data_IF_443857898661
#
_entry.id   IF_443857898661
#
_cell.length_a   1.000
_cell.length_b   1.000
_cell.length_c   1.000
_cell.angle_alpha   90.00
_cell.angle_beta   90.00
_cell.angle_gamma   90.00
#
_symmetry.space_group_name_H-M   'P 1'
#
loop_
_entity.id
_entity.type
_entity.pdbx_description
1 polymer ?
#
# COMPACT_ATOMS: atom_id res chain seq x y z
N UNK A 1 11.38 3.48 14.51
CA UNK A 1 11.00 4.60 15.30
C UNK A 1 11.76 5.90 15.71
N UNK A 2 13.18 5.62 15.22
CA UNK A 2 13.91 6.91 14.89
C UNK A 2 14.77 6.90 16.14
N UNK A 3 14.73 5.85 17.36
CA UNK A 3 15.56 6.27 18.37
C UNK A 3 16.87 5.17 17.79
N UNK A 4 17.81 6.04 18.50
CA UNK A 4 18.75 5.53 18.04
C UNK A 4 19.26 4.12 19.47
N UNK A 5 19.65 2.89 18.38
CA UNK A 5 19.66 1.64 19.24
C UNK A 5 20.70 1.89 20.00
N UNK A 6 21.92 2.74 20.01
CA UNK A 6 23.21 2.46 20.96
C UNK A 6 22.83 3.08 21.65
N UNK A 7 21.97 4.29 21.72
CA UNK A 7 21.12 4.27 23.66
C UNK A 7 20.41 4.04 24.43
N UNK A 8 19.87 2.44 23.79
CA UNK A 8 19.12 1.75 24.41
C UNK A 8 19.74 0.68 24.91
N UNK A 9 20.52 -0.06 24.25
CA UNK A 9 21.31 -0.92 24.39
C UNK A 9 21.69 -2.22 25.69
N UNK A 10 21.28 -0.97 26.95
CA UNK A 10 20.59 -2.08 28.31
C UNK A 10 19.56 -2.51 28.20
N UNK A 11 18.64 -1.73 27.57
CA UNK A 11 17.21 -2.37 27.13
C UNK A 11 16.95 -3.50 26.41
N UNK A 12 17.78 -3.98 25.51
CA UNK A 12 18.22 -4.47 24.47
C UNK A 12 18.23 -5.93 24.88
N UNK A 13 19.38 -5.91 25.98
CA UNK A 13 20.20 -7.04 26.98
C UNK A 13 18.84 -7.61 27.56
N UNK A 14 18.59 -6.64 27.95
CA UNK A 14 17.23 -6.86 29.15
C UNK A 14 16.49 -7.75 28.83
N UNK A 15 15.91 -7.66 27.69
CA UNK A 15 14.98 -8.78 27.02
C UNK A 15 15.48 -9.67 26.03
N UNK A 16 16.62 -9.77 26.47
CA UNK A 16 17.54 -10.86 26.19
C UNK A 16 17.75 -11.07 24.42
N UNK A 17 18.16 -9.89 23.84
CA UNK A 17 18.92 -9.94 22.80
C UNK A 17 20.36 -9.60 23.08
N UNK A 18 21.01 -10.21 21.58
CA UNK A 18 22.91 -10.29 22.21
C UNK A 18 23.35 -8.33 21.96
N UNK A 19 22.21 -7.63 20.96
CA UNK A 19 23.13 -6.58 20.44
C UNK A 19 22.20 -6.02 19.45
N UNK A 20 22.09 -4.61 19.41
CA UNK A 20 21.33 -3.76 18.09
C UNK A 20 21.52 -3.89 16.72
N UNK A 21 21.92 -5.39 16.38
CA UNK A 21 22.32 -5.97 14.92
C UNK A 21 21.78 -7.24 14.80
N UNK A 22 20.90 -7.68 16.15
CA UNK A 22 20.22 -8.57 16.12
C UNK A 22 18.98 -8.86 15.66
N UNK A 23 18.34 -9.68 14.29
CA UNK A 23 17.52 -9.83 14.09
C UNK A 23 16.30 -10.86 14.52
N UNK A 24 15.17 -10.45 15.72
CA UNK A 24 14.71 -11.58 16.14
C UNK A 24 14.08 -12.66 14.88
N UNK A 25 14.45 -13.91 15.87
CA UNK A 25 13.40 -14.68 14.97
C UNK A 25 12.33 -15.39 15.22
N UNK A 26 11.78 -16.21 14.48
CA UNK A 26 9.92 -16.74 15.27
C UNK A 26 9.98 -17.69 16.31
N UNK A 27 9.27 -17.20 17.22
CA UNK A 27 8.90 -17.82 18.32
C UNK A 27 9.68 -16.44 19.65
N UNK A 28 10.27 -15.79 19.32
CA UNK A 28 11.11 -14.20 20.31
C UNK A 28 9.68 -12.91 20.28
N UNK A 29 8.66 -13.55 19.69
CA UNK A 29 7.70 -12.36 19.35
C UNK A 29 7.78 -11.62 20.63
N UNK A 30 7.77 -12.51 21.86
CA UNK A 30 7.44 -11.80 23.30
C UNK A 30 8.27 -10.92 23.67
N UNK A 31 9.46 -11.38 23.47
CA UNK A 31 11.35 -10.30 23.53
C UNK A 31 10.84 -8.95 22.79
N UNK A 32 10.76 -8.68 21.62
CA UNK A 32 10.29 -7.81 20.66
C UNK A 32 8.59 -7.13 21.35
N UNK A 33 7.80 -7.31 21.78
CA UNK A 33 7.19 -7.09 22.65
C UNK A 33 7.69 -6.15 23.41
N UNK A 34 7.81 -6.87 24.38
CA UNK A 34 8.64 -6.26 25.57
C UNK A 34 9.62 -5.46 25.68
N UNK A 35 10.65 -5.01 24.91
CA UNK A 35 11.35 -4.15 24.10
C UNK A 35 10.45 -2.89 24.03
N UNK A 36 9.04 -3.20 22.65
CA UNK A 36 8.45 -2.28 22.19
C UNK A 36 7.77 -1.19 23.75
N UNK A 37 7.41 -2.30 24.44
CA UNK A 37 6.97 -1.72 25.72
C UNK A 37 7.41 -0.98 26.14
N UNK A 38 8.54 -1.54 26.80
CA UNK A 38 9.86 -0.77 27.37
C UNK A 38 10.09 0.45 26.40
N UNK A 39 10.69 0.73 25.28
CA UNK A 39 10.80 1.67 24.99
C UNK A 39 9.43 3.05 24.42
N UNK A 40 8.14 2.64 24.85
CA UNK A 40 7.36 3.08 24.72
C UNK A 40 7.17 4.47 24.64
N UNK A 41 7.69 5.11 25.90
CA UNK A 41 7.80 6.55 26.30
C UNK A 41 8.74 7.12 25.05
N UNK A 42 9.71 6.36 25.03
CA UNK A 42 10.73 7.10 24.55
C UNK A 42 10.56 6.98 23.05
N UNK A 43 9.46 6.22 22.05
CA UNK A 43 8.83 6.39 21.12
C UNK A 43 8.15 7.39 21.15
N UNK A 44 6.84 7.49 21.93
CA UNK A 44 6.12 8.46 22.31
C UNK A 44 7.00 10.19 22.35
N UNK A 45 7.92 9.85 22.97
CA UNK A 45 8.50 11.46 22.82
C UNK A 45 9.27 11.80 21.21
N UNK A 46 9.93 11.09 21.02
CA UNK A 46 10.62 11.30 19.57
C UNK A 46 9.65 11.34 18.43
N UNK A 47 8.70 10.72 18.38
CA UNK A 47 7.13 11.02 17.17
C UNK A 47 6.45 12.49 17.71
N UNK A 48 6.78 12.68 18.81
CA UNK A 48 5.86 14.18 19.20
C UNK A 48 7.08 14.64 18.78
N UNK A 49 7.97 14.87 18.64
CA UNK A 49 9.35 15.77 18.21
C UNK A 49 9.13 16.08 16.66
N UNK A 50 9.15 14.59 16.57
CA UNK A 50 8.93 14.94 14.69
C UNK A 50 7.62 15.21 14.27
N UNK A 51 6.52 14.86 14.66
CA UNK A 51 5.16 15.85 14.40
C UNK A 51 5.02 17.63 14.72
N UNK A 52 5.74 17.92 15.59
CA UNK A 52 5.98 19.55 15.78
C UNK A 52 6.78 19.53 14.08
N UNK A 53 7.66 19.08 13.98
CA UNK A 53 8.47 19.11 12.71
C UNK A 53 7.36 19.26 11.42
N UNK A 54 6.71 18.32 11.15
CA UNK A 54 6.22 18.26 9.96
C UNK A 54 4.52 19.07 10.22
N UNK A 55 3.99 19.03 11.55
CA UNK A 55 2.45 19.92 11.50
C UNK A 55 2.78 20.83 10.68
N UNK A 56 3.49 21.76 10.88
CA UNK A 56 3.37 23.02 10.69
C UNK A 56 3.45 22.90 8.61
N UNK A 57 4.08 22.01 7.98
CA UNK A 57 3.62 21.59 6.78
C UNK A 57 1.92 21.43 6.30
N UNK A 58 1.78 20.50 7.00
CA UNK A 58 -0.07 20.37 7.02
C UNK A 58 -0.66 21.74 7.44
N UNK A 59 -0.47 22.42 8.36
CA UNK A 59 -1.52 23.46 9.17
C UNK A 59 -1.44 24.37 7.75
N UNK A 60 0.04 24.78 6.93
CA UNK A 60 -0.31 25.56 6.35
C UNK A 60 -0.86 25.61 5.00
N UNK A 61 -0.41 23.88 4.59
CA UNK A 61 -1.65 23.42 3.53
C UNK A 61 -3.00 23.50 3.39
N UNK A 62 -3.62 23.75 4.73
CA UNK A 62 -4.95 23.72 4.97
C UNK A 62 -5.40 25.01 5.80
N UNK A 63 -4.63 26.26 5.82
CA UNK A 63 -5.15 27.07 6.22
C UNK A 63 -6.47 27.76 4.99
N UNK A 64 -7.01 28.58 5.93
CA UNK A 64 -8.28 28.94 5.43
C UNK A 64 -9.68 28.30 5.47
N UNK A 65 -8.91 27.15 4.93
CA UNK A 65 -10.04 25.94 4.77
C UNK A 65 -10.21 25.32 5.59
N UNK A 66 -11.85 25.19 5.72
CA UNK A 66 -12.94 24.36 6.68
C UNK A 66 -13.17 22.69 6.22
N UNK A 67 -13.19 22.77 5.11
CA UNK A 67 -13.49 21.89 4.57
C UNK A 67 -12.30 20.59 3.80
N UNK A 68 -11.59 19.60 3.98
CA UNK A 68 -10.75 19.19 3.24
C UNK A 68 -11.03 17.71 2.74
N UNK A 69 -11.02 17.38 1.44
CA UNK A 69 -10.84 16.56 0.76
C UNK A 69 -9.43 16.14 0.39
N UNK A 70 -9.53 14.50 1.24
CA UNK A 70 -8.12 13.67 0.82
C UNK A 70 -8.89 12.55 0.34
N UNK A 71 -7.70 12.73 -1.21
CA UNK A 71 -7.85 11.49 -2.06
C UNK A 71 -6.63 10.40 -2.10
N UNK A 72 -6.67 9.48 -1.68
CA UNK A 72 -5.64 8.12 -1.61
C UNK A 72 -5.95 7.19 -1.94
N UNK A 73 -5.32 6.41 -2.04
CA UNK A 73 -4.76 4.67 -2.62
C UNK A 73 -4.68 3.75 -1.62
N UNK A 74 -4.31 3.98 -0.12
CA UNK A 74 -4.18 3.53 0.22
C UNK A 74 -5.49 3.03 0.76
N UNK A 75 -5.80 1.91 1.66
CA UNK A 75 -7.32 1.53 2.17
C UNK A 75 -7.43 1.31 3.39
N UNK A 76 -6.72 1.44 4.45
CA UNK A 76 -6.88 1.37 5.90
C UNK A 76 -7.09 3.16 6.67
N UNK A 77 -6.85 3.95 5.68
CA UNK A 77 -6.94 5.46 6.34
C UNK A 77 -5.96 5.75 7.00
N UNK A 78 -4.82 4.91 7.28
CA UNK A 78 -3.98 5.40 8.29
C UNK A 78 -3.16 6.73 8.05
N UNK A 79 -2.87 7.43 6.61
CA UNK A 79 -2.10 7.94 6.42
C UNK A 79 -3.18 9.43 6.61
N UNK A 80 -4.77 9.24 6.07
CA UNK A 80 -6.11 10.36 6.73
C UNK A 80 -5.64 10.61 8.14
N UNK A 81 -5.75 9.55 9.04
CA UNK A 81 -5.78 9.42 10.49
C UNK A 81 -4.28 10.03 10.89
N UNK A 82 -3.41 10.02 10.78
CA UNK A 82 -2.21 10.61 10.62
C UNK A 82 -1.39 11.86 10.27
N UNK A 83 -2.80 12.20 9.30
CA UNK A 83 -2.52 13.66 8.97
C UNK A 83 -3.74 14.52 9.94
N UNK A 84 -5.00 13.99 10.32
CA UNK A 84 -5.68 14.65 10.69
C UNK A 84 -5.19 14.66 12.38
N UNK A 85 -4.31 13.57 13.21
CA UNK A 85 -3.53 14.36 13.98
C UNK A 85 -2.46 15.55 13.94
N UNK A 86 -1.92 14.83 12.59
CA UNK A 86 -0.87 16.18 12.99
C UNK A 86 -1.22 17.59 12.86
N UNK A 87 -2.68 18.04 12.85
CA UNK A 87 -3.17 19.17 12.86
C UNK A 87 -3.36 19.68 14.05
N UNK A 88 -3.35 18.97 15.04
CA UNK A 88 -3.47 19.43 16.70
C UNK A 88 -4.69 19.43 16.70
N UNK A 89 -4.79 20.58 18.03
CA UNK A 89 -6.10 21.20 18.08
C UNK A 89 -7.17 21.27 16.93
N UNK A 90 -6.45 22.21 15.99
CA UNK A 90 -7.26 22.10 14.85
C UNK A 90 -8.06 21.76 14.00
N UNK A 91 -7.64 20.58 14.29
CA UNK A 91 -8.38 19.38 13.41
C UNK A 91 -9.93 18.95 13.56
N UNK A 92 -10.67 19.68 14.99
CA UNK A 92 -11.71 19.24 15.53
C UNK A 92 -12.66 20.68 14.79
N UNK A 93 -11.98 21.50 14.06
CA UNK A 93 -12.23 22.67 13.09
C UNK A 93 -12.66 22.61 11.69
N UNK A 94 -11.90 21.30 11.60
CA UNK A 94 -11.91 21.25 10.08
C UNK A 94 -12.67 19.85 9.71
N UNK A 95 -13.11 19.42 8.58
CA UNK A 95 -14.20 18.62 7.89
C UNK A 95 -12.90 17.67 7.30
N UNK A 96 -12.38 16.81 7.60
CA UNK A 96 -11.45 16.14 6.74
C UNK A 96 -12.69 14.91 6.38
N UNK A 97 -12.52 14.59 4.67
CA UNK A 97 -13.43 13.92 4.18
C UNK A 97 -12.25 13.02 3.09
N UNK A 98 -11.91 11.56 3.40
CA UNK A 98 -11.46 10.90 2.37
C UNK A 98 -12.10 10.08 1.28
N UNK A 99 -11.72 10.11 0.47
CA UNK A 99 -12.71 9.59 -0.81
C UNK A 99 -11.15 8.50 -1.26
N UNK A 100 -11.24 7.34 -1.35
CA UNK A 100 -10.66 6.30 -1.98
C UNK A 100 -11.74 5.20 -3.08
N UNK A 101 -10.49 4.60 -3.70
CA UNK A 101 -11.12 3.32 -4.86
C UNK A 101 -11.55 2.88 -3.81
N UNK A 102 -11.47 2.20 -2.68
CA UNK A 102 -11.53 1.32 -1.73
C UNK A 102 -11.54 1.07 -0.33
N UNK A 103 -11.98 1.09 0.82
CA UNK A 103 -11.76 0.98 2.02
C UNK A 103 -12.12 -0.71 2.92
N UNK A 104 -11.00 -1.01 3.96
CA UNK A 104 -11.20 -2.19 3.96
C UNK A 104 -11.72 -2.06 5.56
N UNK A 105 -12.14 -3.22 6.52
CA UNK A 105 -12.85 -3.23 7.64
C UNK A 105 -11.91 -2.44 8.70
N UNK A 106 -10.54 -2.38 8.53
CA UNK A 106 -9.72 -1.96 9.25
C UNK A 106 -10.10 -0.34 9.51
N UNK A 107 -10.28 -0.07 8.66
CA UNK A 107 -10.75 1.60 7.80
C UNK A 107 -11.26 2.06 8.72
N UNK A 108 -12.42 1.62 9.14
CA UNK A 108 -13.32 1.93 10.48
C UNK A 108 -12.77 2.28 11.85
N UNK A 109 -11.30 1.51 12.26
CA UNK A 109 -10.60 2.39 13.30
C UNK A 109 -10.03 3.54 13.58
N UNK A 110 -9.75 4.22 12.06
CA UNK A 110 -9.31 5.71 12.04
C UNK A 110 -10.55 6.34 11.42
N UNK A 111 -11.71 6.07 12.09
CA UNK A 111 -12.75 6.84 11.49
C UNK A 111 -13.21 8.14 13.35
N UNK A 112 -13.33 9.08 12.65
CA UNK A 112 -14.19 9.90 13.57
C UNK A 112 -15.66 11.03 12.98
N UNK A 113 -15.90 11.56 13.73
CA UNK A 113 -16.86 12.84 13.59
C UNK A 113 -16.30 13.64 12.66
N UNK A 114 -15.16 13.78 12.40
CA UNK A 114 -14.91 14.87 11.71
C UNK A 114 -13.27 14.40 10.59
N UNK A 115 -13.23 13.00 10.73
CA UNK A 115 -12.78 12.16 10.01
C UNK A 115 -13.22 11.39 9.73
N UNK A 116 -13.93 11.19 8.11
CA UNK A 116 -14.80 10.40 7.79
C UNK A 116 -14.12 10.23 6.44
N UNK A 117 -13.94 8.48 5.86
CA UNK A 117 -13.71 8.03 5.00
C UNK A 117 -14.76 7.48 3.58
N UNK A 118 -14.96 7.38 2.24
CA UNK A 118 -15.24 7.19 1.48
C UNK A 118 -14.58 6.24 0.54
N UNK A 119 -14.87 4.66 0.34
CA UNK A 119 -14.66 4.19 -0.47
C UNK A 119 -15.38 3.64 -1.36
N UNK A 120 -15.39 3.70 -3.03
CA UNK A 120 -16.11 3.30 -4.05
C UNK A 120 -16.24 2.59 -4.58
N UNK A 121 -15.54 1.29 -4.57
CA UNK A 121 -16.06 0.37 -4.71
C UNK A 121 -15.53 -1.03 -3.70
N UNK A 122 -15.41 -0.85 -2.82
CA UNK A 122 -15.76 -1.10 -1.69
C UNK A 122 -15.61 0.19 -0.35
N UNK A 123 -16.48 -0.28 0.68
CA UNK A 123 -16.69 0.78 1.79
C UNK A 123 -16.78 0.36 2.66
N UNK A 124 -15.64 -0.14 3.90
CA UNK A 124 -15.27 -0.80 5.34
C UNK A 124 -15.23 -1.93 5.02
N UNK A 125 -14.97 -2.61 3.70
CA UNK A 125 -14.96 -4.00 3.41
C UNK A 125 -16.27 -4.47 2.77
N UNK A 126 -17.43 -3.72 2.10
CA UNK A 126 -18.44 -4.16 1.77
C UNK A 126 -18.62 -3.69 0.35
N UNK A 127 -18.97 -4.56 -0.74
CA UNK A 127 -19.32 -5.41 -0.61
C UNK A 127 -18.09 -6.71 -0.06
N UNK A 128 -18.12 -7.97 0.17
CA UNK A 128 -17.08 -8.81 0.68
C UNK A 128 -16.33 -9.67 -0.17
N UNK A 129 -17.16 -9.50 -1.41
CA UNK A 129 -17.01 -10.66 -2.66
C UNK A 129 -15.70 -9.50 -3.17
N UNK A 130 -16.09 -8.12 -3.58
CA UNK A 130 -14.74 -7.08 -3.97
C UNK A 130 -13.77 -7.01 -3.06
N UNK A 131 -14.17 -7.21 -1.53
CA UNK A 131 -12.87 -7.04 -0.83
C UNK A 131 -11.71 -7.97 -0.86
N UNK A 132 -12.72 -9.13 -1.20
CA UNK A 132 -11.67 -10.36 -1.20
C UNK A 132 -10.74 -10.46 -2.55
N UNK A 133 -11.41 -9.82 -3.41
CA UNK A 133 -10.94 -9.86 -4.59
C UNK A 133 -9.57 -9.07 -4.87
N UNK A 134 -9.69 -7.48 -3.69
CA UNK A 134 -9.06 -6.26 -3.45
C UNK A 134 -7.24 -7.29 -3.11
N UNK A 135 -7.67 -8.06 -1.94
CA UNK A 135 -7.17 -8.89 -0.94
C UNK A 135 -6.06 -10.09 -1.27
N UNK A 136 -6.84 -10.22 -2.67
CA UNK A 136 -6.16 -11.59 -3.71
C UNK A 136 -5.36 -11.21 -4.70
N UNK A 137 -4.70 -9.91 -4.59
CA UNK A 137 -3.82 -9.14 -6.10
C UNK A 137 -4.74 -8.05 -6.00
N UNK A 138 -5.55 -7.62 -5.93
CA UNK A 138 -6.18 -6.03 -6.70
C UNK A 138 -5.28 -5.25 -5.91
N UNK A 139 -5.11 -4.79 -4.58
CA UNK A 139 -4.30 -4.08 -4.09
C UNK A 139 -3.09 -3.44 -4.56
N UNK A 140 -2.07 -4.45 -4.80
CA UNK A 140 -0.99 -4.52 -5.71
C UNK A 140 -0.85 -4.09 -7.04
N UNK A 141 -1.80 -4.60 -7.58
CA UNK A 141 -1.91 -4.07 -9.16
C UNK A 141 -2.22 -2.70 -9.28
N UNK A 142 -3.26 -2.23 -8.56
CA UNK A 142 -3.78 -1.16 -8.40
C UNK A 142 -2.72 0.09 -8.05
N UNK A 143 -2.00 -0.59 -7.00
CA UNK A 143 -0.67 0.80 -6.58
C UNK A 143 -0.16 0.38 -7.60
N UNK A 144 0.73 -0.55 -8.15
CA UNK A 144 1.22 -0.87 -9.53
C UNK A 144 0.97 0.26 -10.38
N UNK A 145 -0.61 0.30 -10.81
CA UNK A 145 -1.41 1.28 -12.05
C UNK A 145 -0.96 2.96 -11.40
N UNK A 146 -0.60 3.04 -9.95
CA UNK A 146 -0.77 4.20 -9.37
C UNK A 146 0.47 4.95 -9.08
N UNK A 147 1.41 3.69 -9.37
CA UNK A 147 2.53 4.31 -9.09
C UNK A 147 3.75 5.71 -9.14
N UNK A 148 4.12 6.30 -8.02
CA UNK A 148 4.44 7.53 -8.34
C UNK A 148 6.03 7.39 -8.69
N UNK A 149 6.67 8.45 -9.19
CA UNK A 149 8.29 8.21 -9.54
C UNK A 149 9.12 9.53 -8.45
N UNK A 150 8.05 9.66 -7.56
CA UNK A 150 9.11 11.15 -6.74
C UNK A 150 9.71 10.92 -5.62
N UNK A 151 9.72 9.28 -5.36
CA UNK A 151 10.15 8.67 -4.42
C UNK A 151 9.00 8.49 -2.75
N UNK A 152 9.08 7.78 -1.74
CA UNK A 152 8.70 7.88 -0.49
C UNK A 152 8.90 9.15 0.01
N UNK A 153 8.40 9.63 0.62
CA UNK A 153 8.53 11.02 1.76
C UNK A 153 9.10 10.55 2.83
N UNK A 154 10.52 10.42 3.03
CA UNK A 154 11.42 10.07 4.23
C UNK A 154 11.43 10.67 5.85
N UNK A 155 10.92 12.04 5.11
CA UNK A 155 10.87 12.88 6.38
C UNK A 155 10.94 14.43 5.73
N UNK A 156 10.91 15.53 6.88
CA UNK A 156 10.83 16.63 6.60
C UNK A 156 11.61 17.79 7.31
N UNK A 157 12.30 18.81 6.12
CA UNK A 157 13.44 20.02 6.16
C UNK A 157 12.76 21.07 6.24
N UNK A 158 12.67 22.00 7.30
CA UNK A 158 12.38 23.65 7.51
C UNK A 158 13.69 23.88 6.54
N UNK A 159 13.27 25.08 5.58
CA UNK A 159 13.98 26.33 4.82
C UNK A 159 13.44 27.31 5.01
N UNK A 160 14.06 28.59 4.34
CA UNK A 160 13.42 29.85 4.69
C UNK A 160 12.15 29.99 3.56
N UNK A 161 11.98 29.33 2.99
CA UNK A 161 10.20 29.25 2.51
C UNK A 161 9.47 28.61 2.99
N UNK A 162 9.48 27.87 4.45
CA UNK A 162 8.85 26.85 5.36
C UNK A 162 9.37 25.67 4.89
N UNK A 163 8.24 24.52 4.79
CA UNK A 163 8.76 23.01 5.29
C UNK A 163 8.28 22.50 3.66
N UNK A 164 9.13 21.37 3.66
CA UNK A 164 9.15 20.63 2.62
C UNK A 164 9.92 19.40 2.89
N UNK A 165 8.90 18.21 2.16
CA UNK A 165 8.81 16.86 2.16
C UNK A 165 10.31 16.65 1.35
N UNK A 166 11.55 15.69 2.18
CA UNK A 166 12.42 15.27 1.92
C UNK A 166 11.92 13.53 1.21
N UNK A 167 12.36 13.45 0.09
CA UNK A 167 12.32 11.87 -0.42
C UNK A 167 13.33 10.79 -0.62
N UNK A 168 12.98 9.86 -0.49
CA UNK A 168 13.75 8.67 -0.88
C UNK A 168 14.23 8.86 -2.17
N UNK A 169 15.42 8.52 -1.88
CA UNK A 169 15.93 7.63 -3.25
C UNK A 169 15.39 6.44 -4.23
N UNK A 170 15.48 6.31 -4.97
CA UNK A 170 14.52 5.08 -6.15
C UNK A 170 16.23 4.61 -5.97
N UNK A 171 16.00 3.09 -5.46
CA UNK A 171 17.34 1.82 -5.76
C UNK A 171 16.62 1.74 -7.59
N UNK A 172 17.94 0.78 -7.49
CA UNK A 172 17.94 0.66 -9.34
C UNK A 172 16.35 -0.76 -9.27
N UNK A 173 16.54 -1.49 -8.03
CA UNK A 173 15.81 -2.43 -8.22
C UNK A 173 14.03 -1.79 -8.48
N UNK A 174 13.66 -0.21 -8.08
CA UNK A 174 12.61 0.63 -7.97
C UNK A 174 12.34 1.44 -8.98
N UNK A 175 13.82 1.71 -9.74
CA UNK A 175 13.72 2.37 -11.11
C UNK A 175 12.80 0.95 -12.13
N UNK A 176 13.58 -0.12 -12.12
CA UNK A 176 13.00 -1.30 -13.05
C UNK A 176 11.39 -1.05 -12.68
N UNK A 177 10.93 -1.48 -11.48
CA UNK A 177 9.56 -1.68 -11.18
C UNK A 177 8.79 0.17 -11.82
N UNK A 178 9.61 1.51 -11.34
CA UNK A 178 8.63 2.18 -12.22
C UNK A 178 8.44 2.42 -13.72
N UNK A 179 9.77 1.64 -14.38
CA UNK A 179 9.53 1.95 -15.46
C UNK A 179 8.17 0.63 -15.93
N UNK A 180 8.02 -0.40 -15.17
CA UNK A 180 6.91 -1.28 -16.08
C UNK A 180 5.49 -0.14 -15.35
N UNK A 181 5.67 0.12 -14.62
CA UNK A 181 4.47 1.04 -14.46
C UNK A 181 4.26 2.47 -15.21
N UNK A 182 5.06 3.05 -15.74
CA UNK A 182 5.28 3.80 -16.42
C UNK A 182 4.48 3.52 -17.52
N UNK A 183 4.55 2.18 -17.98
CA UNK A 183 4.06 1.69 -19.70
C UNK A 183 2.97 1.17 -19.56
N UNK A 184 2.45 1.10 -17.95
CA UNK A 184 1.07 0.59 -18.00
C UNK A 184 0.07 1.77 -17.93
N UNK A 185 0.76 2.99 -17.13
CA UNK A 185 0.34 4.10 -17.41
C UNK A 185 0.04 4.56 -18.88
N UNK A 186 1.22 4.76 -19.40
CA UNK A 186 0.81 5.25 -20.98
C UNK A 186 -0.59 4.10 -21.13
N UNK A 187 -0.31 2.88 -21.43
CA UNK A 187 -1.43 2.09 -22.23
C UNK A 187 -2.82 2.98 -21.70
N UNK A 188 -2.99 3.20 -20.05
CA UNK A 188 -4.14 3.48 -19.32
C UNK A 188 -4.41 5.18 -19.92
N UNK A 189 -3.67 6.23 -20.18
CA UNK A 189 -3.92 7.05 -21.07
C UNK A 189 -3.93 7.21 -22.28
N UNK A 190 -3.18 6.29 -22.94
CA UNK A 190 -3.82 6.07 -24.31
C UNK A 190 -5.16 5.79 -24.71
N UNK A 191 -5.64 4.83 -23.53
CA UNK A 191 -7.23 4.02 -23.75
C UNK A 191 -8.15 4.93 -23.21
N UNK A 192 -7.76 6.51 -22.43
CA UNK A 192 -8.45 7.38 -22.36
C UNK A 192 -8.72 8.48 -23.46
N UNK A 193 -7.34 8.60 -23.70
CA UNK A 193 -7.28 8.99 -25.57
C UNK A 193 -7.99 8.82 -26.19
N UNK A 194 -8.36 7.14 -26.64
CA UNK A 194 -9.25 6.71 -27.89
C UNK A 194 -10.81 6.72 -27.18
N UNK A 195 -10.96 6.62 -26.06
CA UNK A 195 -12.42 6.73 -25.42
C UNK A 195 -12.83 8.28 -25.32
N UNK A 196 -11.90 9.41 -24.91
CA UNK A 196 -12.47 10.65 -24.85
C UNK A 196 -13.45 11.14 -25.76
N UNK A 197 -13.32 11.09 -27.15
CA UNK A 197 -14.52 11.45 -28.16
C UNK A 197 -15.84 10.92 -27.49
N UNK A 198 -15.81 9.60 -26.69
CA UNK A 198 -17.50 9.24 -26.68
C UNK A 198 -17.95 9.52 -25.19
N UNK A 199 -17.19 9.82 -24.11
CA UNK A 199 -16.85 10.54 -23.51
C UNK A 199 -17.80 11.54 -23.46
N UNK A 200 -17.05 12.38 -23.97
CA UNK A 200 -17.39 14.06 -24.36
C UNK A 200 -19.06 13.90 -25.13
N UNK A 201 -19.54 12.78 -25.59
CA UNK A 201 -20.56 12.51 -26.25
C UNK A 201 -21.78 12.12 -25.66
N UNK A 202 -21.29 11.45 -24.38
CA UNK A 202 -22.06 10.90 -23.22
C UNK A 202 -23.02 11.02 -21.96
N UNK A 203 -22.97 10.31 -21.43
CA UNK A 203 -23.48 11.18 -19.60
C UNK A 203 -22.82 10.69 -18.81
N UNK A 204 -22.33 11.66 -18.62
CA UNK A 204 -20.78 11.71 -17.22
C UNK A 204 -21.55 11.22 -15.92
N UNK A 205 -22.24 10.61 -15.49
CA UNK A 205 -23.06 9.78 -15.09
C UNK A 205 -22.46 8.77 -14.88
N UNK A 206 -22.36 7.93 -15.90
CA UNK A 206 -21.83 6.65 -16.49
C UNK A 206 -20.57 6.29 -16.11
N UNK A 207 -20.04 7.47 -15.65
CA UNK A 207 -18.12 7.52 -15.31
C UNK A 207 -18.21 6.74 -13.82
N UNK A 208 -19.53 7.46 -13.25
CA UNK A 208 -19.41 7.00 -11.76
C UNK A 208 -20.18 5.73 -11.25
N UNK A 209 -20.10 4.36 -12.40
CA UNK A 209 -20.70 3.40 -12.35
C UNK A 209 -19.57 2.39 -12.23
N UNK A 210 -19.80 1.79 -10.74
CA UNK A 210 -19.17 0.33 -10.27
C UNK A 210 -18.50 -0.63 -11.53
N UNK A 211 -19.67 -0.28 -12.33
CA UNK A 211 -20.05 -2.04 -12.96
C UNK A 211 -18.31 -1.37 -14.01
N UNK A 212 -17.73 -0.11 -14.38
CA UNK A 212 -16.53 -0.15 -15.06
C UNK A 212 -15.42 -0.79 -14.50
N UNK A 213 -15.57 -1.12 -13.00
CA UNK A 213 -14.23 -1.61 -11.87
C UNK A 213 -14.31 -3.34 -12.45
N UNK A 214 -15.27 -3.69 -13.50
CA UNK A 214 -15.46 -5.24 -13.38
C UNK A 214 -14.18 -5.86 -14.37
N UNK A 215 -13.57 -5.33 -15.83
CA UNK A 215 -12.55 -5.71 -15.94
C UNK A 215 -11.28 -6.03 -15.24
N UNK A 216 -11.11 -5.06 -14.19
CA UNK A 216 -10.07 -5.03 -13.13
C UNK A 216 -10.41 -6.26 -11.92
N UNK A 217 -11.10 -6.70 -11.71
CA UNK A 217 -12.10 -7.65 -10.88
C UNK A 217 -11.86 -9.02 -11.53
N UNK A 218 -12.13 -9.15 -12.84
CA UNK A 218 -12.06 -10.23 -13.62
C UNK A 218 -10.58 -10.51 -14.31
N UNK A 219 -10.05 -9.31 -14.28
CA UNK A 219 -8.40 -9.20 -14.16
C UNK A 219 -7.83 -10.39 -12.93
N UNK A 220 -8.24 -9.44 -11.82
CA UNK A 220 -7.86 -10.13 -10.39
C UNK A 220 -7.96 -12.27 -10.61
N UNK A 221 -9.61 -12.36 -10.80
CA UNK A 221 -10.35 -13.72 -10.53
C UNK A 221 -9.58 -14.69 -11.82
N UNK A 222 -9.84 -13.83 -12.95
CA UNK A 222 -9.83 -15.11 -13.82
C UNK A 222 -9.33 -14.36 -15.13
N UNK A 223 -7.38 -13.97 -15.03
CA UNK A 223 -6.40 -13.49 -15.59
C UNK A 223 -6.28 -14.45 -17.06
N UNK A 224 -6.17 -13.52 -18.28
CA UNK A 224 -6.05 -14.49 -19.48
C UNK A 224 -4.76 -14.83 -19.39
N UNK A 225 -4.11 -15.47 -20.46
CA UNK A 225 -2.66 -15.49 -20.58
C UNK A 225 -1.73 -14.32 -21.25
N UNK A 226 -2.24 -13.75 -22.06
CA UNK A 226 -1.51 -12.60 -22.37
C UNK A 226 -1.59 -11.26 -20.95
N UNK A 227 -2.50 -11.28 -19.99
CA UNK A 227 -2.47 -10.52 -19.23
C UNK A 227 -1.62 -11.14 -18.01
N UNK A 228 -1.56 -12.67 -17.68
CA UNK A 228 -0.71 -12.98 -16.83
C UNK A 228 0.57 -13.14 -17.36
N UNK A 229 1.21 -13.32 -18.76
CA UNK A 229 1.97 -12.93 -19.03
C UNK A 229 2.66 -11.65 -18.66
N UNK A 230 2.44 -10.44 -19.04
CA UNK A 230 2.14 -9.03 -19.00
C UNK A 230 2.28 -8.87 -17.15
N UNK A 231 2.17 -9.27 -16.31
CA UNK A 231 1.85 -9.05 -14.87
C UNK A 231 2.48 -9.90 -13.95
N UNK A 232 2.70 -11.21 -14.22
CA UNK A 232 3.55 -12.06 -13.27
C UNK A 232 4.40 -12.33 -12.90
N UNK A 233 5.61 -10.83 -13.48
CA UNK A 233 7.04 -10.41 -13.14
C UNK A 233 6.69 -9.43 -11.84
N UNK A 234 5.39 -8.78 -11.76
CA UNK A 234 5.26 -8.00 -10.61
C UNK A 234 5.65 -8.22 -9.68
N UNK A 235 6.23 -6.98 -8.93
CA UNK A 235 6.55 -7.07 -7.67
C UNK A 235 6.14 -6.29 -6.59
N UNK A 236 6.09 -6.55 -5.37
CA UNK A 236 5.27 -5.55 -3.88
C UNK A 236 6.81 -5.36 -3.12
N UNK A 237 6.79 -4.19 -2.40
CA UNK A 237 7.54 -3.93 -1.46
C UNK A 237 6.64 -4.03 -0.32
N UNK A 238 6.53 -4.67 0.60
CA UNK A 238 6.10 -4.66 1.84
C UNK A 238 6.44 -3.25 3.39
N UNK A 239 7.72 -2.85 2.62
CA UNK A 239 8.62 -2.01 4.11
C UNK A 239 8.11 -0.76 3.75
N UNK A 240 7.44 -0.25 4.91
CA UNK A 240 7.08 1.32 5.11
C UNK A 240 8.60 2.13 4.89
N UNK A 241 8.44 3.11 4.51
CA UNK A 241 9.58 3.60 4.29
C UNK A 241 11.09 2.87 3.60
N UNK A 242 10.85 1.93 2.85
CA UNK A 242 11.69 1.09 2.22
C UNK A 242 11.36 0.43 0.98
N UNK A 243 11.75 0.76 0.04
CA UNK A 243 11.51 -0.13 -1.05
C UNK A 243 12.52 -0.76 -1.87
N UNK A 244 13.54 -1.26 -1.14
CA UNK A 244 14.55 -2.46 -1.66
C UNK A 244 14.21 -3.96 -1.78
N UNK A 245 13.47 -4.23 -0.74
CA UNK A 245 13.25 -5.79 -1.15
C UNK A 245 11.83 -6.02 -1.84
N UNK A 246 12.10 -6.59 -2.67
CA UNK A 246 10.40 -6.63 -3.32
C UNK A 246 9.79 -7.94 -3.89
N UNK A 247 8.83 -8.20 -3.26
CA UNK A 247 8.44 -10.19 -3.35
C UNK A 247 7.57 -10.37 -4.55
N UNK A 248 8.11 -11.41 -5.33
CA UNK A 248 6.77 -11.39 -6.84
C UNK A 248 5.59 -11.82 -6.02
N UNK A 249 4.20 -10.77 -6.95
CA UNK A 249 2.77 -11.25 -6.72
C UNK A 249 2.23 -12.45 -6.65
N UNK A 250 3.01 -13.42 -7.81
CA UNK A 250 2.83 -14.44 -8.51
C UNK A 250 4.37 -15.44 -8.34
N UNK A 251 4.63 -15.74 -7.73
CA UNK A 251 5.68 -16.79 -7.92
C UNK A 251 5.79 -18.27 -8.33
N UNK A 252 6.08 -18.53 -9.43
CA UNK A 252 6.58 -19.46 -10.42
C UNK A 252 7.34 -20.76 -9.87
N UNK A 253 6.79 -21.75 -9.53
CA UNK A 253 7.41 -22.83 -8.86
C UNK A 253 8.11 -23.98 -9.83
N UNK A 254 9.07 -24.62 -8.93
CA UNK A 254 9.83 -25.54 -9.77
C UNK A 254 9.31 -26.54 -10.74
N UNK A 255 9.38 -27.42 -11.72
CA UNK A 255 8.52 -28.26 -12.04
C UNK A 255 8.05 -29.71 -10.91
N UNK A 256 9.20 -29.97 -10.11
CA UNK A 256 8.72 -31.06 -9.21
C UNK A 256 7.58 -30.31 -8.21
N UNK A 257 7.80 -29.41 -7.66
CA UNK A 257 6.37 -28.62 -6.80
C UNK A 257 5.35 -28.27 -7.76
N UNK A 258 5.37 -28.10 -8.68
CA UNK A 258 3.62 -28.00 -10.03
C UNK A 258 3.11 -28.93 -10.44
N UNK A 259 4.12 -30.19 -10.64
CA UNK A 259 3.93 -31.96 -11.04
C UNK A 259 3.11 -32.38 -9.51
N UNK A 260 3.64 -32.48 -8.85
CA UNK A 260 3.19 -32.99 -7.18
C UNK A 260 3.02 -32.19 -6.35
N UNK A 261 1.60 -31.18 -5.99
CA UNK A 261 1.61 -30.32 -5.58
C UNK A 261 1.79 -30.69 -3.87
N UNK A 262 1.89 -30.30 -2.94
CA UNK A 262 2.46 -31.00 -1.41
C UNK A 262 2.40 -29.79 -0.75
N UNK A 263 2.64 -29.73 0.59
CA UNK A 263 3.19 -28.61 1.17
C UNK A 263 3.87 -27.21 0.67
N UNK A 264 5.08 -27.31 0.43
CA UNK A 264 5.67 -26.09 -0.40
C UNK A 264 4.45 -25.74 -1.63
N UNK A 265 3.79 -26.19 -2.19
CA UNK A 265 2.88 -25.35 -2.73
C UNK A 265 1.55 -24.63 -2.40
N UNK A 266 1.08 -25.36 -1.25
CA UNK A 266 0.49 -24.64 -0.10
C UNK A 266 0.83 -23.57 0.53
N UNK A 267 1.77 -23.67 0.83
CA UNK A 267 2.47 -22.43 1.57
C UNK A 267 2.99 -21.36 0.81
N UNK A 268 3.27 -21.56 -0.47
CA UNK A 268 3.91 -20.66 -1.07
C UNK A 268 2.46 -19.68 -1.81
N UNK A 269 1.12 -20.71 -2.02
CA UNK A 269 0.35 -20.46 -2.61
C UNK A 269 -0.46 -19.23 -1.14
N UNK A 270 -0.27 -19.92 0.26
CA UNK A 270 -1.01 -18.70 1.19
C UNK A 270 0.43 -17.40 1.30
N UNK A 271 1.25 -17.81 0.65
CA UNK A 271 2.17 -16.37 1.01
C UNK A 271 1.52 -15.77 -0.17
N UNK A 272 1.46 -16.15 -1.32
CA UNK A 272 1.42 -15.39 -2.79
C UNK A 272 -0.06 -14.13 -2.47
N UNK A 273 0.16 -12.95 -3.02
CA UNK A 273 -0.29 -12.06 -2.92
C UNK A 273 -1.59 -12.37 -3.87
N UNK A 274 -1.07 -12.52 -5.35
CA UNK A 274 -2.08 -12.79 -6.40
C UNK A 274 -2.61 -14.43 -6.66
N UNK A 275 -3.71 -14.81 -5.81
CA UNK A 275 -3.82 -16.15 -5.58
C UNK A 275 -4.34 -16.83 -6.82
N UNK A 276 -5.05 -16.47 -7.64
CA UNK A 276 -5.34 -17.10 -9.14
C UNK A 276 -4.16 -16.48 -10.34
N UNK A 277 -3.37 -16.08 -10.27
CA UNK A 277 -2.16 -15.74 -10.96
C UNK A 277 -1.24 -16.99 -10.43
N UNK A 278 -1.12 -17.55 -9.28
CA UNK A 278 -0.31 -18.36 -9.03
C UNK A 278 -0.73 -19.57 -9.47
N UNK A 279 -2.01 -19.73 -9.10
CA UNK A 279 -2.93 -20.93 -9.84
C UNK A 279 -2.48 -21.38 -11.11
N UNK A 280 -2.93 -20.65 -11.89
CA UNK A 280 -2.93 -20.77 -13.37
C UNK A 280 -1.01 -20.66 -13.76
N UNK A 281 -0.13 -19.84 -13.39
CA UNK A 281 1.34 -20.03 -13.79
C UNK A 281 1.59 -21.39 -13.13
N UNK A 282 1.15 -21.73 -12.06
CA UNK A 282 2.03 -23.43 -11.52
C UNK A 282 0.51 -24.39 -12.12
N UNK A 283 -0.46 -24.41 -12.76
CA UNK A 283 -1.05 -25.38 -12.89
C UNK A 283 -0.15 -25.81 -13.61
N UNK A 284 -0.49 -27.79 -13.50
CA UNK A 284 -0.10 -28.96 -14.53
C UNK A 284 -0.80 -28.88 -15.91
N UNK A 285 0.31 -28.26 -16.28
CA UNK A 285 0.21 -28.10 -18.39
C UNK A 285 0.87 -29.14 -18.88
N UNK A 286 0.08 -29.99 -18.84
CA UNK A 286 0.26 -31.07 -20.01
C UNK A 286 -1.17 -30.62 -21.09
N UNK A 287 -0.90 -30.29 -22.06
CA UNK A 287 -1.42 -30.29 -23.09
C UNK A 287 -2.67 -29.57 -23.26
N UNK A 288 -2.27 -27.94 -23.09
CA UNK A 288 -3.42 -26.99 -23.77
C UNK A 288 -2.80 -25.66 -23.61
N UNK A 289 -2.62 -25.17 -24.99
CA UNK A 289 -2.26 -23.86 -25.78
C UNK A 289 -3.90 -23.38 -25.37
N UNK A 290 -4.32 -22.54 -24.54
CA UNK A 290 -5.34 -21.54 -23.79
C UNK A 290 -5.90 -20.97 -25.08
N UNK A 291 -7.57 -21.59 -24.49
CA UNK A 291 -8.74 -21.08 -24.84
C UNK A 291 -9.51 -20.60 -23.53
#
# INVERSE_FOLDING_TARGET
>A
AGLDASEHISDIHHVGFPDEEYIPVSGEEHKVHWLINKLFPYILLKNTQHREVYADYFKTACEGFKNIALIDVGWMGNIQSVFARSLGAQWAEKQIHGFYLATFSGANDNRSIYNKMFGWLTNYGHPHDKCELFLSGGVEIMEFAMADNTGSTIGYKKTDNGIIPVREDSSGSEIEYLKKAARLQSGIISFFEYVKPLIQKGNYAALSSVVLSEPFFELIARPSSAQLDALSSLTHSESAGSNAERIVLAKKLPLKDKLFPGENYIKELNASYWKEGFKRINRKKFWAKYN
#
